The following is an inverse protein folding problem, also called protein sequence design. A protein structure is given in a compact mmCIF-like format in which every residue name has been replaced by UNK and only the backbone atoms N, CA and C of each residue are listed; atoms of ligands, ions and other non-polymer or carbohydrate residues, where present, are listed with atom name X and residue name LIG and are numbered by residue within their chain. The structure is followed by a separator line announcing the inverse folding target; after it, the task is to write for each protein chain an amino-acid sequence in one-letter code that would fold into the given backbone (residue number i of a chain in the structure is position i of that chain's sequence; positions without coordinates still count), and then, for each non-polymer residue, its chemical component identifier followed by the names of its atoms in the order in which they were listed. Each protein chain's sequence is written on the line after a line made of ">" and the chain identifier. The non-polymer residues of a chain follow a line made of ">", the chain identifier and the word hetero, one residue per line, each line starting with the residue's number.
data_IF_928185267775
#
_entry.id   IF_928185267775
#
_cell.length_a   1.000
_cell.length_b   1.000
_cell.length_c   1.000
_cell.angle_alpha   90.00
_cell.angle_beta   90.00
_cell.angle_gamma   90.00
#
_symmetry.space_group_name_H-M   'P 1'
#
loop_
_entity.id
_entity.type
_entity.pdbx_description
1 polymer ?
#
# COMPACT_ATOMS: atom_id res chain seq x y z
N UNK A 1 -8.18 11.98 22.76
CA UNK A 1 -6.95 11.60 23.69
C UNK A 1 -5.79 11.29 22.50
N UNK A 2 -4.68 11.47 22.72
CA UNK A 2 -3.74 11.57 21.19
C UNK A 2 -2.95 10.10 21.18
N UNK A 3 -3.76 8.84 21.09
CA UNK A 3 -3.18 7.55 21.47
C UNK A 3 -3.11 6.76 20.18
N UNK A 4 -2.98 7.19 19.01
CA UNK A 4 -2.84 6.17 18.03
C UNK A 4 -1.51 6.53 17.64
N UNK A 5 -0.70 5.65 17.57
CA UNK A 5 0.83 5.83 16.64
C UNK A 5 0.40 5.68 15.20
N UNK A 6 -0.35 5.32 15.22
CA UNK A 6 -0.75 4.18 13.84
C UNK A 6 -1.81 5.04 12.92
N UNK A 7 -1.32 5.39 12.05
CA UNK A 7 -2.27 6.30 10.61
C UNK A 7 -2.55 5.37 9.99
N UNK A 8 -4.06 5.68 9.25
CA UNK A 8 -4.77 4.85 8.46
C UNK A 8 -4.70 5.42 6.95
N UNK A 9 -4.05 4.69 6.09
CA UNK A 9 -4.14 4.59 4.54
C UNK A 9 -5.52 4.26 3.80
N UNK A 10 -5.46 4.89 2.76
CA UNK A 10 -6.40 4.44 1.48
C UNK A 10 -5.64 4.51 0.14
N UNK A 11 -5.45 3.61 -0.45
CA UNK A 11 -4.91 3.66 -1.80
C UNK A 11 -6.20 3.70 -2.86
N UNK A 12 -6.08 4.20 -4.10
CA UNK A 12 -7.15 4.11 -4.91
C UNK A 12 -6.15 4.27 -6.57
N UNK A 13 -6.83 3.72 -7.14
CA UNK A 13 -6.32 3.31 -8.67
C UNK A 13 -7.34 3.57 -9.81
N UNK A 14 -6.94 3.73 -11.37
CA UNK A 14 -7.83 3.86 -12.03
C UNK A 14 -7.84 2.53 -12.93
N UNK A 15 -9.07 1.70 -13.60
CA UNK A 15 -9.07 0.97 -14.30
C UNK A 15 -8.01 0.22 -15.44
N UNK A 16 -7.09 2.30 -16.09
CA UNK A 16 -6.00 1.74 -16.98
C UNK A 16 -4.93 1.37 -15.80
N UNK A 17 -4.46 1.86 -14.91
CA UNK A 17 -3.25 1.30 -14.19
C UNK A 17 -3.89 -0.20 -13.67
N UNK A 18 -5.03 -0.75 -13.78
CA UNK A 18 -4.81 -2.04 -13.05
C UNK A 18 -4.96 -3.44 -14.23
N UNK A 19 -5.11 -2.64 -15.26
CA UNK A 19 -5.28 -3.15 -16.83
C UNK A 19 -3.56 -3.11 -17.05
N UNK A 20 -2.85 -2.45 -16.66
CA UNK A 20 -1.55 -2.75 -16.83
C UNK A 20 -0.66 -3.49 -15.45
N UNK A 21 -1.17 -4.18 -14.92
CA UNK A 21 -0.54 -4.75 -13.50
C UNK A 21 -0.53 -4.13 -12.51
N UNK A 22 -1.34 -3.39 -12.05
CA UNK A 22 -1.25 -2.54 -10.55
C UNK A 22 -2.44 -3.56 -9.97
N UNK A 23 -1.77 -4.04 -8.70
CA UNK A 23 -2.84 -4.61 -7.45
C UNK A 23 -2.73 -3.59 -6.44
N UNK A 24 -3.23 -2.92 -5.73
CA UNK A 24 -2.70 -1.77 -4.97
C UNK A 24 -3.38 -3.07 -3.63
N UNK A 25 -4.14 -4.28 -3.41
CA UNK A 25 -4.19 -4.75 -2.58
C UNK A 25 -3.64 -5.76 -2.19
N UNK A 26 -2.63 -5.87 -3.06
CA UNK A 26 -1.37 -6.63 -2.79
C UNK A 26 -0.15 -5.98 -2.15
N UNK A 27 -0.02 -4.90 -2.91
CA UNK A 27 0.99 -3.90 -2.50
C UNK A 27 1.41 -3.43 -0.73
N UNK A 28 -0.16 -2.85 -0.74
CA UNK A 28 -0.90 -2.36 0.48
C UNK A 28 -0.66 -3.18 1.87
N UNK A 29 -1.04 -4.49 1.56
CA UNK A 29 -0.85 -5.73 2.22
C UNK A 29 0.96 -6.04 2.24
N UNK A 30 1.68 -6.20 1.29
CA UNK A 30 3.00 -6.99 1.46
C UNK A 30 3.65 -5.65 2.06
N UNK A 31 3.66 -4.51 1.78
CA UNK A 31 4.43 -3.11 2.50
C UNK A 31 3.62 -3.40 4.04
N UNK A 32 2.56 -3.33 4.28
CA UNK A 32 2.70 -2.95 5.43
C UNK A 32 3.15 -4.12 6.75
N UNK A 33 2.59 -5.52 6.20
CA UNK A 33 3.34 -6.52 6.77
C UNK A 33 4.69 -6.33 7.53
N UNK A 34 5.76 -5.42 6.42
CA UNK A 34 7.30 -5.47 6.69
C UNK A 34 7.24 -4.22 8.07
N UNK A 35 6.17 -3.50 8.42
CA UNK A 35 6.42 -2.54 9.51
C UNK A 35 5.21 -2.79 10.38
N UNK A 36 5.37 -4.01 10.48
CA UNK A 36 4.06 -4.42 11.83
C UNK A 36 2.86 -3.85 11.30
N UNK A 37 2.70 -3.62 10.42
CA UNK A 37 0.85 -2.87 10.40
C UNK A 37 -0.12 -4.31 9.32
N UNK A 38 -0.91 -3.51 9.16
CA UNK A 38 -2.17 -4.68 8.37
C UNK A 38 -2.23 -3.49 7.51
N UNK A 39 -2.94 -4.49 5.91
CA UNK A 39 -3.61 -3.62 4.85
C UNK A 39 -3.95 -4.81 4.16
N UNK A 40 -4.70 -4.52 3.00
CA UNK A 40 -5.09 -5.00 1.55
C UNK A 40 -6.68 -4.82 1.24
N UNK A 41 -7.05 -4.89 0.26
CA UNK A 41 -8.29 -4.97 -0.27
C UNK A 41 -8.25 -5.44 -1.81
N UNK A 42 -8.96 -4.27 -2.65
CA UNK A 42 -8.71 -4.67 -4.16
C UNK A 42 -7.63 -4.26 -4.72
N UNK A 43 -6.92 -4.87 -6.14
CA UNK A 43 -6.67 -4.77 -7.03
C UNK A 43 -7.05 -2.84 -7.13
N UNK A 44 -7.98 -2.52 -7.56
CA UNK A 44 -8.45 -1.06 -7.48
C UNK A 44 -8.27 -0.09 -6.77
N UNK A 45 -8.72 -0.59 -5.21
CA UNK A 45 -9.12 0.27 -4.15
C UNK A 45 -8.64 -1.03 -2.77
N UNK A 46 -7.71 -0.36 -2.22
CA UNK A 46 -7.18 -1.08 -0.68
C UNK A 46 -6.56 0.00 0.56
N UNK A 47 -6.63 -0.25 1.88
CA UNK A 47 -6.34 0.34 2.39
C UNK A 47 -5.30 -0.26 3.37
N UNK A 48 -4.65 0.26 4.42
CA UNK A 48 -3.48 0.12 5.41
C UNK A 48 -3.66 0.79 6.73
N UNK A 49 -3.03 0.40 7.83
CA UNK A 49 -2.68 0.84 8.87
C UNK A 49 -1.26 0.60 9.28
N UNK A 50 -0.34 1.58 9.93
CA UNK A 50 1.10 1.90 10.14
C UNK A 50 1.21 2.51 10.97
N UNK A 51 2.50 2.24 11.90
CA UNK A 51 2.85 3.29 12.71
C UNK A 51 3.22 4.34 12.03
N UNK A 52 2.99 5.55 12.59
CA UNK A 52 3.21 6.97 11.88
C UNK A 52 5.11 7.04 11.84
N UNK A 53 5.70 6.27 12.53
CA UNK A 53 6.98 6.53 12.39
C UNK A 53 7.59 5.49 10.63
N UNK A 54 6.62 4.82 10.40
CA UNK A 54 6.97 3.87 9.28
C UNK A 54 6.92 5.08 8.01
N UNK A 55 6.04 5.64 8.29
CA UNK A 55 5.46 6.63 6.93
C UNK A 55 6.11 6.68 5.80
N UNK A 56 7.32 6.91 5.72
CA UNK A 56 7.99 7.08 4.61
C UNK A 56 8.88 6.13 3.85
N UNK A 57 9.25 5.01 5.11
CA UNK A 57 9.63 4.07 4.50
C UNK A 57 8.90 3.25 3.82
N UNK A 58 7.34 3.36 4.38
CA UNK A 58 6.00 2.35 3.92
C UNK A 58 6.14 2.89 2.65
N UNK A 59 5.61 4.18 2.40
CA UNK A 59 5.59 5.00 0.61
C UNK A 59 6.91 4.83 -0.15
N UNK A 60 7.86 4.44 0.00
CA UNK A 60 8.97 3.97 -0.46
C UNK A 60 8.98 2.74 -0.87
N UNK A 61 8.66 1.68 0.06
CA UNK A 61 8.25 0.52 -0.76
C UNK A 61 6.86 -0.03 -1.42
N UNK A 62 5.62 0.95 -1.01
CA UNK A 62 4.58 1.02 -2.17
C UNK A 62 4.61 1.19 -3.32
N UNK A 63 5.71 2.22 -3.64
CA UNK A 63 6.48 2.77 -4.79
C UNK A 63 7.23 1.77 -5.50
N UNK A 64 8.48 1.18 -4.93
CA UNK A 64 8.72 -0.31 -5.38
C UNK A 64 7.95 -1.39 -5.97
N UNK A 65 7.06 -1.57 -4.98
CA UNK A 65 5.65 -2.79 -5.15
C UNK A 65 4.94 -2.39 -6.69
N UNK A 66 4.83 -1.46 -6.68
CA UNK A 66 4.29 -0.56 -8.25
C UNK A 66 4.86 -0.66 -8.86
N UNK A 67 6.35 -0.15 -9.14
CA UNK A 67 7.06 -0.25 -10.25
C UNK A 67 7.67 -1.80 -10.70
N UNK A 68 7.48 -2.74 -9.34
CA UNK A 68 7.20 -4.25 -9.71
C UNK A 68 6.41 -4.47 -10.56
N UNK A 69 5.54 -4.35 -9.91
CA UNK A 69 3.78 -4.46 -10.83
C UNK A 69 4.08 -4.15 -12.29
N UNK A 70 4.78 -2.80 -12.57
CA UNK A 70 4.04 -2.06 -13.98
C UNK A 70 5.75 -2.78 -14.76
N UNK A 71 6.42 -3.22 -14.04
CA UNK A 71 7.65 -4.05 -14.72
C UNK A 71 7.66 -5.10 -15.29
N UNK A 72 6.91 -5.97 -14.54
CA UNK A 72 7.26 -7.73 -14.87
C UNK A 72 5.75 -8.38 -15.51
N UNK A 73 4.76 -7.38 -16.59
CA UNK A 73 3.68 -7.58 -17.36
C UNK A 73 4.27 -8.50 -18.37
#
# INVERSE_FOLDING_TARGET
>A
SRLHNDIKISGRTTREMVSKGVDLGSALRDSSNNFGGQGGGHDIAAGAMIPFESKDNFLHLVNEMVEYQLSND
#
